data_IF_486369722857
#
_entry.id   IF_486369722857
#
_cell.length_a   1.000
_cell.length_b   1.000
_cell.length_c   1.000
_cell.angle_alpha   90.00
_cell.angle_beta   90.00
_cell.angle_gamma   90.00
#
_symmetry.space_group_name_H-M   'P 1'
#
loop_
_entity.id
_entity.type
_entity.pdbx_description
1 polymer ?
#
# COMPACT_ATOMS: atom_id res chain seq x y z
N UNK A 1 4.85 -16.85 -31.21
CA UNK A 1 3.38 -16.67 -30.23
C UNK A 1 4.01 -16.03 -29.00
N UNK A 2 2.97 -14.61 -29.10
CA UNK A 2 3.69 -13.33 -28.15
C UNK A 2 2.48 -13.82 -26.92
N UNK A 3 2.45 -14.24 -25.63
CA UNK A 3 1.81 -14.51 -24.55
C UNK A 3 1.10 -12.67 -24.63
N UNK A 4 -0.31 -12.73 -24.66
CA UNK A 4 -1.48 -11.70 -24.67
C UNK A 4 -1.56 -11.24 -23.04
N UNK A 5 -1.60 -9.66 -23.00
CA UNK A 5 -0.62 -9.14 -21.95
C UNK A 5 -1.85 -9.53 -20.33
N UNK A 6 -3.22 -10.22 -20.64
CA UNK A 6 -3.80 -11.04 -19.51
C UNK A 6 -3.48 -12.52 -18.83
N UNK A 7 -2.11 -12.99 -20.01
CA UNK A 7 -1.83 -14.05 -19.48
C UNK A 7 -0.56 -14.08 -18.94
N UNK A 8 0.14 -13.12 -18.76
CA UNK A 8 1.21 -12.23 -18.67
C UNK A 8 1.01 -11.82 -16.42
N UNK A 9 -0.44 -10.90 -17.07
CA UNK A 9 -0.45 -10.82 -15.62
C UNK A 9 -1.09 -11.70 -14.53
N UNK A 10 -1.65 -12.95 -15.28
CA UNK A 10 -2.01 -14.31 -14.74
C UNK A 10 -1.04 -14.78 -13.74
N UNK A 11 0.16 -14.64 -14.88
CA UNK A 11 1.41 -15.27 -14.43
C UNK A 11 2.13 -14.85 -13.43
N UNK A 12 1.74 -13.04 -13.19
CA UNK A 12 2.21 -13.11 -12.29
C UNK A 12 1.88 -12.69 -10.62
N UNK A 13 0.34 -12.78 -10.75
CA UNK A 13 -0.51 -13.17 -9.67
C UNK A 13 -0.11 -14.38 -8.99
N UNK A 14 -0.04 -15.39 -10.03
CA UNK A 14 0.19 -16.99 -9.59
C UNK A 14 1.83 -16.62 -9.20
N UNK A 15 2.80 -16.22 -9.69
CA UNK A 15 4.24 -16.14 -9.04
C UNK A 15 4.01 -15.55 -7.43
N UNK A 16 3.57 -14.57 -7.72
CA UNK A 16 3.48 -14.16 -6.51
C UNK A 16 2.79 -15.12 -5.33
N UNK A 17 1.68 -15.43 -5.89
CA UNK A 17 1.08 -16.79 -4.68
C UNK A 17 1.86 -17.94 -4.57
N UNK A 18 2.35 -18.26 -5.75
CA UNK A 18 3.44 -19.81 -4.94
C UNK A 18 4.66 -19.31 -4.09
N UNK A 19 4.89 -17.91 -4.61
CA UNK A 19 5.81 -17.42 -3.24
C UNK A 19 5.55 -17.69 -2.27
N UNK A 20 4.06 -16.76 -2.14
CA UNK A 20 4.22 -16.91 -0.39
C UNK A 20 3.80 -17.97 0.06
N UNK A 21 3.18 -19.42 -0.97
CA UNK A 21 2.54 -20.40 -0.26
C UNK A 21 3.34 -21.23 -0.17
N UNK A 22 4.37 -21.49 -1.24
CA UNK A 22 5.69 -22.51 -1.45
C UNK A 22 7.17 -21.97 -0.85
N UNK A 23 7.09 -20.88 -0.41
CA UNK A 23 8.54 -19.80 -0.15
C UNK A 23 8.80 -20.13 -1.32
N UNK A 24 9.96 -18.80 -1.53
CA UNK A 24 10.73 -18.14 -2.69
C UNK A 24 11.88 -19.34 -3.29
N UNK A 25 12.66 -20.11 -1.86
CA UNK A 25 13.56 -21.46 -2.42
C UNK A 25 12.47 -22.22 -3.18
N UNK A 26 11.56 -22.36 -3.53
CA UNK A 26 11.03 -23.67 -3.91
C UNK A 26 11.27 -23.59 -5.13
N UNK A 27 10.89 -24.94 -5.95
CA UNK A 27 11.35 -25.27 -7.51
C UNK A 27 10.30 -24.47 -8.08
N UNK A 28 9.19 -25.10 -7.68
CA UNK A 28 8.10 -24.53 -8.74
C UNK A 28 7.65 -22.71 -8.18
N UNK A 29 8.44 -22.15 -7.42
CA UNK A 29 7.92 -20.88 -7.46
C UNK A 29 8.81 -20.47 -8.35
N UNK A 30 10.21 -21.21 -8.69
CA UNK A 30 11.55 -20.59 -9.51
C UNK A 30 10.87 -20.49 -11.02
N UNK A 31 10.41 -22.20 -11.02
CA UNK A 31 10.04 -22.06 -12.86
C UNK A 31 9.03 -21.42 -12.29
N UNK A 32 7.59 -21.14 -12.50
CA UNK A 32 6.37 -19.86 -12.28
C UNK A 32 7.02 -18.40 -12.53
N UNK A 33 7.76 -18.07 -11.60
CA UNK A 33 8.58 -16.91 -11.73
C UNK A 33 9.23 -16.97 -13.07
N UNK A 34 10.32 -18.01 -13.18
CA UNK A 34 11.04 -17.45 -14.69
C UNK A 34 9.91 -17.52 -15.84
N UNK A 35 8.84 -18.62 -15.79
CA UNK A 35 8.16 -18.30 -16.61
C UNK A 35 7.46 -17.02 -17.14
N UNK A 36 7.04 -16.37 -15.90
CA UNK A 36 6.82 -14.87 -16.10
C UNK A 36 7.81 -13.70 -16.56
N UNK A 37 8.98 -13.55 -15.95
CA UNK A 37 9.95 -12.83 -16.59
C UNK A 37 10.56 -13.36 -17.70
N UNK A 38 10.48 -14.46 -18.24
CA UNK A 38 10.75 -14.48 -19.30
C UNK A 38 10.42 -14.49 -20.81
N UNK A 39 8.72 -14.91 -20.46
CA UNK A 39 7.65 -15.00 -21.53
C UNK A 39 7.28 -15.67 -22.80
N UNK A 40 8.59 -17.04 -22.25
CA UNK A 40 8.68 -17.65 -23.34
C UNK A 40 8.19 -19.48 -23.13
N UNK A 41 7.28 -19.63 -24.45
CA UNK A 41 6.78 -20.62 -24.52
C UNK A 41 6.97 -22.06 -23.49
N UNK A 42 8.15 -22.10 -23.99
CA UNK A 42 8.88 -23.35 -23.12
C UNK A 42 9.05 -23.47 -21.49
N UNK A 43 9.12 -21.88 -21.18
CA UNK A 43 9.70 -21.64 -19.53
C UNK A 43 7.82 -22.04 -18.92
N UNK A 44 6.72 -21.67 -19.61
CA UNK A 44 5.63 -21.99 -19.22
C UNK A 44 5.40 -23.66 -19.36
N UNK A 45 5.65 -24.41 -20.42
CA UNK A 45 5.48 -25.69 -20.34
C UNK A 45 6.10 -26.34 -18.88
N UNK A 46 7.41 -25.46 -18.90
CA UNK A 46 8.03 -26.21 -17.25
C UNK A 46 7.09 -26.03 -16.75
N UNK A 47 7.42 -24.61 -15.79
CA UNK A 47 6.25 -24.38 -14.97
C UNK A 47 5.14 -24.74 -14.86
N UNK A 48 4.21 -25.34 -15.68
CA UNK A 48 3.29 -25.93 -15.97
C UNK A 48 3.57 -27.40 -15.37
N UNK A 49 4.36 -28.20 -15.55
CA UNK A 49 4.62 -29.39 -15.25
C UNK A 49 5.01 -29.42 -13.54
N UNK A 50 6.13 -28.27 -13.18
CA UNK A 50 6.11 -28.07 -12.27
C UNK A 50 5.05 -27.81 -11.20
N UNK A 51 3.85 -27.23 -11.92
CA UNK A 51 3.12 -26.97 -10.35
C UNK A 51 2.55 -28.48 -10.35
N UNK A 52 1.83 -29.09 -11.55
CA UNK A 52 1.03 -30.14 -11.60
C UNK A 52 2.27 -31.51 -10.99
N UNK A 53 2.82 -30.91 -10.56
CA UNK A 53 3.79 -32.51 -9.63
C UNK A 53 3.41 -32.01 -8.33
N UNK A 54 2.47 -30.91 -7.86
CA UNK A 54 2.52 -30.81 -6.47
C UNK A 54 1.44 -31.95 -6.53
N UNK A 55 1.17 -32.20 -5.21
CA UNK A 55 -0.15 -32.72 -4.36
C UNK A 55 -1.32 -31.77 -4.76
N UNK A 56 -2.77 -32.83 -5.32
CA UNK A 56 -3.82 -31.94 -5.90
C UNK A 56 -4.49 -30.83 -4.44
N UNK A 57 -4.44 -31.45 -3.38
CA UNK A 57 -4.50 -30.47 -2.09
C UNK A 57 -3.94 -29.12 -2.40
N UNK A 58 -2.48 -29.24 -2.39
CA UNK A 58 -1.58 -28.20 -2.65
C UNK A 58 -1.91 -27.34 -3.81
N UNK A 59 -2.26 -27.63 -4.60
CA UNK A 59 -2.64 -27.12 -5.97
C UNK A 59 -3.80 -26.51 -5.88
N UNK A 60 -4.67 -27.08 -5.03
CA UNK A 60 -6.33 -26.69 -4.79
C UNK A 60 -6.29 -25.19 -3.85
N UNK A 61 -5.37 -25.26 -2.71
CA UNK A 61 -5.21 -24.25 -2.22
C UNK A 61 -4.01 -22.93 -2.75
N UNK A 62 -3.47 -23.29 -3.70
CA UNK A 62 -2.79 -22.11 -4.23
C UNK A 62 -4.03 -21.33 -5.20
N UNK A 63 -4.48 -22.07 -5.59
CA UNK A 63 -5.68 -21.85 -6.70
C UNK A 63 -6.45 -20.83 -6.41
N UNK A 64 -7.00 -21.58 -5.16
CA UNK A 64 -7.62 -20.71 -4.17
C UNK A 64 -7.39 -18.93 -3.75
N UNK A 65 -5.81 -19.29 -3.24
CA UNK A 65 -5.50 -17.93 -3.14
C UNK A 65 -4.77 -17.00 -4.09
N UNK A 66 -5.04 -17.57 -5.63
CA UNK A 66 -4.51 -17.01 -6.72
C UNK A 66 -6.06 -16.30 -7.29
N UNK A 67 -6.67 -17.01 -7.26
CA UNK A 67 -8.45 -16.33 -7.28
C UNK A 67 -8.85 -14.98 -6.71
N UNK A 68 -8.52 -15.69 -5.28
CA UNK A 68 -8.66 -13.74 -4.28
C UNK A 68 -7.79 -12.90 -5.10
N UNK A 69 -6.79 -13.58 -4.98
CA UNK A 69 -5.56 -11.98 -5.33
C UNK A 69 -6.05 -11.89 -6.95
N UNK A 70 -6.24 -12.53 -7.82
CA UNK A 70 -6.77 -11.86 -8.88
C UNK A 70 -7.88 -11.12 -8.79
N UNK A 71 -8.77 -11.35 -7.77
CA UNK A 71 -10.28 -10.90 -7.65
C UNK A 71 -10.14 -9.39 -6.80
N UNK A 72 -9.58 -9.47 -5.78
CA UNK A 72 -8.73 -8.33 -5.28
C UNK A 72 -7.85 -7.12 -6.16
N UNK A 73 -7.20 -7.93 -6.71
CA UNK A 73 -6.54 -6.96 -7.78
C UNK A 73 -6.88 -6.61 -8.79
N UNK A 74 -8.15 -7.19 -8.98
CA UNK A 74 -9.34 -6.46 -9.94
C UNK A 74 -10.21 -5.46 -9.95
N UNK A 75 -10.81 -5.91 -8.13
CA UNK A 75 -11.41 -4.89 -7.47
C UNK A 75 -10.73 -3.48 -7.44
N UNK A 76 -9.16 -3.71 -6.90
CA UNK A 76 -8.20 -2.36 -7.39
C UNK A 76 -8.20 -1.64 -7.95
N UNK A 77 -7.90 -2.43 -9.15
CA UNK A 77 -7.82 -1.57 -10.42
C UNK A 77 -8.78 -1.01 -11.41
N UNK A 78 -10.44 -1.75 -10.60
CA UNK A 78 -11.28 -1.02 -11.10
C UNK A 78 -12.30 -0.17 -10.22
N UNK A 79 -11.39 0.10 -9.10
CA UNK A 79 -11.23 1.33 -7.78
C UNK A 79 -11.10 2.55 -9.01
N UNK A 80 -11.85 3.57 -9.40
CA UNK A 80 -11.41 5.03 -9.32
C UNK A 80 -10.95 5.68 -8.28
N UNK A 81 -9.73 5.84 -8.28
CA UNK A 81 -8.58 6.57 -7.08
C UNK A 81 -9.30 8.09 -7.39
N UNK A 82 -10.12 8.46 -8.03
CA UNK A 82 -10.73 10.13 -8.27
C UNK A 82 -11.11 10.79 -7.11
N UNK A 83 -10.59 11.29 -6.81
CA UNK A 83 -10.97 12.55 -6.50
C UNK A 83 -10.87 13.29 -7.49
N UNK A 84 -11.72 13.38 -8.61
CA UNK A 84 -11.06 13.85 -9.51
C UNK A 84 -11.49 15.69 -9.22
N UNK A 85 -10.20 15.92 -9.77
CA UNK A 85 -9.50 17.83 -9.42
C UNK A 85 -10.37 18.25 -10.60
N UNK A 86 -10.11 17.40 -12.50
CA UNK A 86 -10.89 17.72 -13.51
C UNK A 86 -12.49 18.55 -13.26
N UNK A 87 -13.45 17.88 -12.18
CA UNK A 87 -14.76 18.74 -11.78
C UNK A 87 -14.59 19.97 -10.80
N UNK A 88 -13.37 20.50 -10.52
CA UNK A 88 -13.29 21.80 -9.81
C UNK A 88 -12.69 22.81 -10.74
N UNK A 89 -12.10 22.38 -12.06
CA UNK A 89 -12.04 23.31 -12.97
C UNK A 89 -13.13 23.93 -13.72
N UNK A 90 -14.60 24.02 -13.22
CA UNK A 90 -15.90 24.28 -14.06
C UNK A 90 -16.35 25.55 -13.43
N UNK A 91 -16.10 25.64 -11.79
CA UNK A 91 -16.80 26.23 -11.03
C UNK A 91 -16.04 27.50 -10.31
N UNK A 92 -16.00 28.84 -11.22
CA UNK A 92 -15.63 29.85 -10.64
C UNK A 92 -16.35 30.37 -9.65
N UNK A 93 -16.53 29.64 -8.69
CA UNK A 93 -16.57 30.54 -7.16
C UNK A 93 -15.78 30.38 -6.48
N UNK A 94 -14.66 31.98 -6.68
CA UNK A 94 -14.23 32.19 -5.17
C UNK A 94 -14.72 31.71 -3.38
N UNK A 95 -13.54 31.04 -3.54
CA UNK A 95 -13.58 30.92 -2.32
C UNK A 95 -13.79 31.79 -0.73
N UNK A 96 -14.78 32.18 -0.88
CA UNK A 96 -14.85 33.41 0.17
C UNK A 96 -14.67 32.38 1.43
N UNK A 97 -13.82 32.63 2.67
CA UNK A 97 -13.65 32.49 3.42
C UNK A 97 -14.39 33.71 4.14
N UNK A 98 -15.66 33.28 4.71
CA UNK A 98 -16.28 34.21 6.34
C UNK A 98 -15.49 34.96 7.03
N UNK A 99 -15.07 35.85 6.79
CA UNK A 99 -13.86 36.73 7.87
C UNK A 99 -14.69 37.28 9.10
N UNK A 100 -14.03 36.18 9.85
CA UNK A 100 -14.73 36.09 11.59
C UNK A 100 -14.58 37.17 12.13
N UNK A 101 -15.51 37.62 12.41
CA UNK A 101 -16.18 39.35 12.81
C UNK A 101 -15.17 39.10 13.87
N UNK A 102 -13.81 40.41 14.05
CA UNK A 102 -13.51 40.52 15.37
C UNK A 102 -14.51 40.43 16.98
N UNK A 103 -14.74 39.22 17.66
CA UNK A 103 -15.43 39.65 18.73
C UNK A 103 -15.91 38.32 19.25
N UNK A 104 -15.81 37.01 18.63
CA UNK A 104 -15.91 35.43 19.69
C UNK A 104 -14.91 35.34 20.26
N UNK A 105 -14.34 35.82 21.27
CA UNK A 105 -13.77 35.23 22.71
C UNK A 105 -14.62 33.58 23.18
N UNK A 106 -13.74 32.86 23.04
CA UNK A 106 -14.05 31.90 23.23
C UNK A 106 -14.57 31.74 25.09
N UNK A 107 -15.75 31.22 25.25
CA UNK A 107 -16.12 31.15 26.26
C UNK A 107 -15.53 30.47 27.56
N UNK A 108 -14.67 30.85 28.41
CA UNK A 108 -14.04 29.81 29.77
C UNK A 108 -15.04 29.48 30.58
N UNK A 109 -15.39 28.14 30.20
CA UNK A 109 -16.03 27.38 30.94
C UNK A 109 -14.84 26.51 32.00
N UNK A 110 -14.71 26.73 33.01
CA UNK A 110 -13.99 26.76 34.21
C UNK A 110 -13.82 24.94 34.50
N UNK A 111 -13.29 23.74 34.70
CA UNK A 111 -12.94 23.43 35.47
C UNK A 111 -12.41 22.26 35.49
N UNK A 112 -10.89 21.90 35.34
CA UNK A 112 -10.27 20.78 36.23
C UNK A 112 -9.05 21.69 36.81
N UNK A 113 -9.04 21.53 38.31
CA UNK A 113 -7.85 22.10 38.77
C UNK A 113 -6.83 21.20 39.12
N UNK A 114 -5.49 21.02 38.22
CA UNK A 114 -4.33 20.81 39.25
C UNK A 114 -3.45 21.42 39.24
N UNK A 115 -3.05 22.53 40.14
CA UNK A 115 -2.18 22.97 40.99
C UNK A 115 -1.29 21.99 41.11
N UNK A 116 0.07 22.62 40.73
CA UNK A 116 1.26 23.03 41.65
C UNK A 116 2.30 22.71 40.78
N UNK A 117 3.13 23.89 40.50
CA UNK A 117 4.58 23.75 40.28
C UNK A 117 4.70 25.20 39.83
N UNK A 118 5.45 26.21 40.32
CA UNK A 118 5.80 27.26 40.00
C UNK A 118 7.24 27.31 39.69
N UNK A 119 7.39 28.29 38.61
CA UNK A 119 8.55 29.20 39.12
C UNK A 119 10.02 29.27 38.29
N UNK A 120 10.78 29.55 37.53
CA UNK A 120 11.31 30.81 37.45
C UNK A 120 12.67 30.28 36.41
N UNK A 121 12.53 30.77 35.38
CA UNK A 121 13.39 31.14 34.53
C UNK A 121 14.23 32.20 34.58
N UNK A 122 15.39 31.84 35.48
CA UNK A 122 16.59 33.20 35.38
C UNK A 122 17.73 32.57 35.32
N UNK A 123 18.48 33.17 34.33
CA UNK A 123 19.83 33.49 33.95
C UNK A 123 20.49 33.85 34.88
N UNK A 124 22.04 33.26 35.20
CA UNK A 124 22.56 34.77 35.55
C UNK A 124 24.27 34.41 34.31
N UNK A 125 24.58 35.41 34.40
CA UNK A 125 25.76 35.33 33.38
C UNK A 125 26.75 35.66 34.40
N UNK A 126 28.15 34.45 33.61
CA UNK A 126 29.77 34.48 33.64
C UNK A 126 30.45 34.20 35.16
N UNK A 127 31.48 34.50 35.12
CA UNK A 127 32.57 34.66 34.34
C UNK A 127 33.89 33.53 34.19
N UNK A 128 34.92 34.14 33.39
CA UNK A 128 36.21 33.21 33.06
C UNK A 128 36.88 32.49 33.60
N UNK A 129 37.87 31.81 32.40
CA UNK A 129 38.75 31.25 32.59
C UNK A 129 40.09 32.10 33.18
N UNK A 130 40.85 30.93 34.20
CA UNK A 130 42.66 30.87 33.29
C UNK A 130 42.87 28.99 34.21
N UNK A 131 43.91 29.01 33.38
CA UNK A 131 44.86 29.30 32.94
C UNK A 131 45.31 28.28 31.80
#
# INVERSE_FOLDING_TARGET
MKIENSDQHALEILADTVSVTLGRSNIVTREVRRAYESGRPVDFFTAKAAFNALPGWQRQQIGDAAQERAWTARRVATRPTGRDWRDLGDRDKTIMFPVIPRGVHPANTAATKHSQGALASALPAGPKRPA
#
